data_IF_055454565697
#
_entry.id   IF_055454565697
#
_cell.length_a   1.000
_cell.length_b   1.000
_cell.length_c   1.000
_cell.angle_alpha   90.00
_cell.angle_beta   90.00
_cell.angle_gamma   90.00
#
_symmetry.space_group_name_H-M   'P 1'
#
loop_
_entity.id
_entity.type
_entity.pdbx_description
1 polymer ?
#
# COMPACT_ATOMS: atom_id res chain seq x y z
N UNK A 1 -72.13 -10.48 3.87
CA UNK A 1 -71.11 -10.26 5.14
C UNK A 1 -70.50 -9.49 5.45
N UNK A 2 -70.77 -8.45 5.22
CA UNK A 2 -70.88 -7.03 6.06
C UNK A 2 -69.44 -7.39 7.02
N UNK A 3 -69.03 -6.03 7.26
CA UNK A 3 -68.89 -4.76 7.71
C UNK A 3 -67.92 -3.90 7.29
N UNK A 4 -67.77 -2.67 6.88
CA UNK A 4 -67.63 -1.28 7.28
C UNK A 4 -66.63 -1.16 8.15
N UNK A 5 -65.77 -0.30 7.89
CA UNK A 5 -65.88 1.29 7.31
C UNK A 5 -64.89 2.30 8.86
N UNK A 6 -64.19 3.00 8.00
CA UNK A 6 -64.29 4.34 8.64
C UNK A 6 -63.15 4.82 9.45
N UNK A 7 -62.24 5.33 9.27
CA UNK A 7 -61.62 6.80 9.61
C UNK A 7 -61.98 7.25 10.38
N UNK A 8 -60.52 8.13 11.17
CA UNK A 8 -60.81 9.51 11.92
C UNK A 8 -59.20 10.28 11.67
N UNK A 9 -59.36 11.67 10.72
CA UNK A 9 -57.74 12.24 11.22
C UNK A 9 -58.17 13.11 12.22
N UNK A 10 -56.91 13.30 12.94
CA UNK A 10 -57.21 14.84 13.80
C UNK A 10 -55.93 15.53 14.25
N UNK A 11 -55.74 16.32 14.35
CA UNK A 11 -54.47 17.66 14.21
C UNK A 11 -54.06 18.05 15.46
N UNK A 12 -53.16 18.16 16.24
CA UNK A 12 -52.95 19.52 17.24
C UNK A 12 -52.11 18.94 17.74
N UNK A 13 -50.76 19.54 17.49
CA UNK A 13 -50.31 21.30 18.14
C UNK A 13 -49.27 21.02 19.56
N UNK A 14 -47.88 21.25 19.32
CA UNK A 14 -46.83 22.14 19.86
C UNK A 14 -46.94 21.80 21.68
N UNK A 15 -45.79 21.51 21.83
CA UNK A 15 -44.52 22.18 23.24
C UNK A 15 -43.38 21.17 23.51
N UNK A 16 -42.20 21.31 23.25
CA UNK A 16 -41.49 22.40 23.93
C UNK A 16 -40.85 21.74 24.58
N UNK A 17 -39.48 21.18 24.32
CA UNK A 17 -38.32 21.31 25.28
C UNK A 17 -37.22 21.28 25.26
N UNK A 18 -36.21 22.73 25.22
CA UNK A 18 -35.58 22.57 24.61
C UNK A 18 -34.27 22.08 25.95
N UNK A 19 -33.64 20.64 25.77
CA UNK A 19 -32.76 20.12 26.36
C UNK A 19 -31.04 20.58 26.01
N UNK A 20 -30.94 21.81 26.82
CA UNK A 20 -29.76 22.21 26.59
C UNK A 20 -28.75 20.99 26.97
N UNK A 21 -28.09 20.20 26.16
CA UNK A 21 -27.13 19.60 25.36
C UNK A 21 -25.73 20.01 26.13
N UNK A 22 -24.83 20.13 27.07
CA UNK A 22 -23.39 20.74 27.22
C UNK A 22 -22.47 19.74 25.76
N UNK A 23 -21.32 20.53 25.39
CA UNK A 23 -20.41 20.09 24.89
C UNK A 23 -19.61 19.09 25.84
N UNK A 24 -20.38 17.73 26.32
CA UNK A 24 -19.70 16.86 26.36
C UNK A 24 -18.01 16.51 25.87
N UNK A 25 -16.87 17.01 26.35
CA UNK A 25 -15.89 17.01 25.77
C UNK A 25 -15.29 15.76 25.10
N UNK A 26 -15.27 15.63 23.37
CA UNK A 26 -15.00 14.81 22.98
C UNK A 26 -13.39 14.29 23.16
N UNK A 27 -13.39 13.34 24.32
CA UNK A 27 -11.98 12.30 24.15
C UNK A 27 -12.35 11.70 22.40
N UNK A 28 -11.22 12.55 21.83
CA UNK A 28 -10.84 11.97 20.38
C UNK A 28 -9.76 10.63 20.92
N UNK A 29 -10.23 9.31 21.01
CA UNK A 29 -9.76 7.83 20.59
C UNK A 29 -9.42 8.50 19.18
N UNK A 30 -8.54 8.80 18.75
CA UNK A 30 -7.88 8.80 17.70
C UNK A 30 -6.39 7.94 17.77
N UNK A 31 -7.40 6.63 17.70
CA UNK A 31 -6.63 5.52 17.68
C UNK A 31 -7.55 4.68 16.02
N UNK A 32 -6.83 6.07 15.26
CA UNK A 32 -6.26 5.86 13.81
C UNK A 32 -5.04 5.26 13.83
N UNK A 33 -5.11 4.33 13.09
CA UNK A 33 -4.32 3.25 12.12
C UNK A 33 -3.57 4.30 11.46
N UNK A 34 -2.33 4.69 11.61
CA UNK A 34 -1.50 5.88 10.73
C UNK A 34 -0.36 5.39 9.97
N UNK A 35 -0.05 4.47 9.97
CA UNK A 35 1.03 3.60 9.16
C UNK A 35 1.20 2.29 8.89
N UNK A 36 0.69 1.91 7.74
CA UNK A 36 0.67 0.46 6.69
C UNK A 36 2.40 0.61 6.12
N UNK A 37 3.41 0.01 7.10
CA UNK A 37 4.69 -0.45 6.53
C UNK A 37 4.76 -1.52 5.79
N UNK A 38 5.63 -1.66 4.96
CA UNK A 38 6.16 -2.53 3.99
C UNK A 38 6.83 -3.41 4.49
N UNK A 39 7.01 -4.39 5.50
CA UNK A 39 7.80 -5.35 6.52
C UNK A 39 9.00 -6.12 5.80
N UNK A 40 9.42 -6.13 4.91
CA UNK A 40 10.58 -6.48 4.46
C UNK A 40 11.36 -6.86 5.16
N UNK A 41 12.00 -6.16 6.41
CA UNK A 41 13.18 -6.32 7.15
C UNK A 41 12.33 -7.01 7.98
N UNK A 42 13.28 -8.22 8.79
CA UNK A 42 13.26 -8.89 9.94
C UNK A 42 13.02 -8.53 10.81
N UNK A 43 13.00 -7.39 10.94
CA UNK A 43 13.19 -6.71 12.44
C UNK A 43 11.85 -5.99 12.24
N UNK A 44 10.88 -6.26 11.96
CA UNK A 44 9.29 -5.43 12.38
C UNK A 44 8.58 -7.02 13.16
N UNK A 45 9.13 -6.70 14.33
CA UNK A 45 8.15 -7.52 15.44
C UNK A 45 7.12 -7.02 16.24
N UNK A 46 6.11 -7.52 17.12
CA UNK A 46 5.44 -6.06 17.74
C UNK A 46 6.56 -5.96 19.06
N UNK A 47 6.22 -4.98 19.28
CA UNK A 47 6.90 -3.64 20.21
C UNK A 47 8.03 -3.12 19.56
N UNK A 48 8.05 -3.51 18.39
CA UNK A 48 9.41 -2.99 17.77
C UNK A 48 9.31 -1.56 17.67
N UNK A 49 9.88 -0.54 17.90
CA UNK A 49 10.01 0.86 17.30
C UNK A 49 10.63 1.49 16.48
N UNK A 50 9.47 2.58 15.97
CA UNK A 50 9.11 2.94 14.30
C UNK A 50 9.81 4.29 14.00
N UNK A 51 10.23 4.92 13.68
CA UNK A 51 10.63 6.19 12.74
C UNK A 51 9.46 5.99 11.59
N UNK A 52 8.11 7.47 12.11
CA UNK A 52 7.23 7.53 11.31
C UNK A 52 7.81 8.45 9.76
N UNK A 53 8.62 8.96 10.08
CA UNK A 53 9.57 9.89 8.82
C UNK A 53 10.12 9.29 7.87
N UNK A 54 11.00 8.22 8.32
CA UNK A 54 11.78 7.46 7.84
C UNK A 54 11.64 5.91 7.18
N UNK A 55 10.49 5.19 8.28
CA UNK A 55 9.58 4.08 8.38
C UNK A 55 11.29 3.22 9.26
N UNK A 56 12.14 3.68 9.55
CA UNK A 56 13.35 2.69 9.84
C UNK A 56 12.86 1.96 11.38
N UNK A 57 13.15 0.72 11.25
CA UNK A 57 12.99 0.02 12.47
C UNK A 57 13.73 0.09 13.56
N UNK A 58 13.78 0.67 15.15
CA UNK A 58 14.45 1.23 16.11
C UNK A 58 14.62 0.50 17.25
N UNK A 59 14.76 0.34 18.35
CA UNK A 59 14.78 0.20 19.66
C UNK A 59 13.59 -0.87 19.69
N UNK A 60 13.64 -2.11 20.80
CA UNK A 60 12.59 -2.76 21.62
C UNK A 60 12.51 -1.99 22.91
N UNK A 61 11.40 -1.14 22.74
CA UNK A 61 11.12 -0.56 24.17
C UNK A 61 9.80 -0.94 24.68
N UNK A 62 9.08 -1.96 24.15
CA UNK A 62 7.95 -2.35 24.78
C UNK A 62 7.77 -3.44 25.25
N UNK A 63 6.88 -3.75 26.55
CA UNK A 63 7.37 -4.60 26.95
C UNK A 63 6.22 -5.73 26.86
N UNK A 64 5.76 -6.50 26.22
CA UNK A 64 4.93 -7.65 26.31
C UNK A 64 4.74 -8.52 26.74
N UNK A 65 3.06 -8.84 26.83
CA UNK A 65 2.80 -10.33 27.59
C UNK A 65 3.19 -11.28 27.24
N UNK A 66 3.68 -12.69 28.24
CA UNK A 66 4.34 -13.60 28.33
C UNK A 66 3.59 -14.47 26.86
N UNK A 67 2.14 -14.55 26.58
CA UNK A 67 1.10 -15.05 26.25
C UNK A 67 0.24 -14.36 25.40
N UNK A 68 0.74 -14.21 23.93
CA UNK A 68 -0.19 -13.42 22.80
C UNK A 68 -1.04 -14.23 22.20
N UNK A 69 -2.86 -14.33 22.32
CA UNK A 69 -3.87 -15.11 21.84
C UNK A 69 -3.38 -15.59 20.29
N UNK A 70 -2.83 -16.95 19.97
CA UNK A 70 -3.12 -17.24 18.87
C UNK A 70 -4.61 -17.10 18.48
N UNK A 71 -4.61 -15.89 17.35
CA UNK A 71 -5.78 -16.63 16.36
C UNK A 71 -6.33 -17.68 15.84
N UNK A 72 -7.04 -18.58 16.36
CA UNK A 72 -7.02 -20.28 16.29
C UNK A 72 -8.03 -20.13 15.15
N UNK A 73 -7.60 -19.50 13.56
CA UNK A 73 -8.42 -19.43 13.02
C UNK A 73 -7.83 -19.56 11.25
N UNK A 74 -8.19 -20.83 10.68
CA UNK A 74 -7.05 -20.90 9.30
C UNK A 74 -7.86 -20.03 8.09
N UNK A 75 -8.43 -18.89 8.81
CA UNK A 75 -9.40 -18.22 7.58
C UNK A 75 -8.41 -17.05 7.03
N UNK A 76 -8.34 -17.33 5.74
CA UNK A 76 -7.42 -16.47 4.73
C UNK A 76 -8.33 -15.64 4.05
N UNK A 77 -7.68 -14.48 3.90
CA UNK A 77 -8.71 -13.21 3.04
C UNK A 77 -7.50 -13.52 2.20
N UNK A 78 -8.27 -13.32 0.27
CA UNK A 78 -7.32 -13.11 -0.88
C UNK A 78 -7.74 -11.92 -1.59
N UNK A 79 -7.28 -11.33 -2.36
CA UNK A 79 -8.24 -10.11 -3.23
C UNK A 79 -7.14 -10.57 -4.04
N UNK A 80 -7.51 -10.53 -5.55
CA UNK A 80 -6.79 -10.33 -6.81
C UNK A 80 -7.74 -8.93 -7.55
N UNK A 81 -6.64 -7.97 -7.68
CA UNK A 81 -7.00 -6.79 -8.56
C UNK A 81 -6.08 -7.01 -9.91
N UNK A 82 -6.78 -6.48 -11.22
CA UNK A 82 -6.41 -6.26 -11.92
C UNK A 82 -6.75 -5.32 -12.63
N UNK A 83 -6.19 -3.77 -12.67
CA UNK A 83 -6.17 -2.84 -13.00
C UNK A 83 -4.86 -2.28 -14.39
N UNK A 84 -4.87 -0.94 -14.31
CA UNK A 84 -3.49 -0.15 -15.35
C UNK A 84 -2.98 0.91 -14.00
N UNK A 85 -2.36 0.89 -14.79
CA UNK A 85 -1.24 2.19 -13.55
C UNK A 85 -1.30 3.27 -15.00
N UNK A 86 -1.69 4.65 -14.55
CA UNK A 86 -1.36 5.62 -15.34
C UNK A 86 -0.24 6.57 -15.17
N UNK A 87 0.18 6.28 -13.79
CA UNK A 87 1.22 7.23 -13.29
C UNK A 87 1.96 6.20 -11.89
N UNK A 88 3.36 7.01 -11.42
CA UNK A 88 3.96 6.40 -10.80
C UNK A 88 3.01 6.90 -9.38
N UNK A 89 2.73 7.73 -9.06
CA UNK A 89 1.39 7.79 -8.03
C UNK A 89 0.59 6.79 -8.15
N UNK A 90 0.30 6.85 -9.05
CA UNK A 90 -1.04 5.27 -9.29
C UNK A 90 -0.21 4.32 -8.57
N UNK A 91 0.57 4.01 -9.15
CA UNK A 91 1.22 2.47 -8.47
C UNK A 91 1.29 2.47 -7.31
N UNK A 92 1.92 3.68 -6.58
CA UNK A 92 2.18 3.43 -5.53
C UNK A 92 0.49 3.33 -4.77
N UNK A 93 -0.19 4.08 -5.04
CA UNK A 93 -1.42 4.10 -4.34
C UNK A 93 -1.72 2.63 -4.33
N UNK A 94 -1.68 1.90 -5.56
CA UNK A 94 -2.30 0.81 -6.30
C UNK A 94 -1.53 -0.66 -5.08
N UNK A 95 -0.41 -0.45 -4.84
CA UNK A 95 0.79 -0.92 -3.98
C UNK A 95 0.45 -0.51 -2.52
N UNK A 96 -0.44 0.10 -1.82
CA UNK A 96 -0.60 0.45 -0.70
C UNK A 96 0.22 1.34 0.05
N UNK A 97 1.41 1.86 -0.72
CA UNK A 97 2.82 2.55 -0.34
C UNK A 97 1.71 4.45 -0.25
N UNK A 98 2.60 4.98 0.62
CA UNK A 98 2.42 6.04 0.87
C UNK A 98 3.72 7.02 -0.26
N UNK A 99 3.51 8.10 -1.06
CA UNK A 99 4.74 8.52 -1.73
C UNK A 99 6.00 8.51 -0.99
N UNK A 100 6.01 9.30 0.64
CA UNK A 100 7.16 9.51 1.18
C UNK A 100 8.51 7.97 1.24
N UNK A 101 7.43 7.09 1.18
CA UNK A 101 8.43 5.39 1.14
C UNK A 101 9.45 5.25 -0.51
N UNK A 102 9.32 6.36 -1.18
CA UNK A 102 10.33 6.18 -1.95
C UNK A 102 11.65 6.92 -1.74
N UNK A 103 11.64 7.62 0.12
CA UNK A 103 12.98 8.09 0.44
C UNK A 103 13.29 6.93 1.55
N UNK A 104 12.31 5.95 2.20
CA UNK A 104 12.88 5.64 3.46
C UNK A 104 13.64 4.52 3.26
N UNK A 105 14.13 4.26 1.66
CA UNK A 105 15.37 3.33 1.92
C UNK A 105 17.04 4.16 1.68
N UNK A 106 16.91 5.47 1.93
CA UNK A 106 18.14 6.40 2.26
C UNK A 106 18.72 5.62 3.35
N UNK A 107 18.19 5.19 4.37
CA UNK A 107 19.20 4.84 5.36
C UNK A 107 19.84 3.32 5.47
N UNK A 108 19.10 2.51 4.28
CA UNK A 108 20.22 0.87 4.07
C UNK A 108 19.02 0.20 4.21
N UNK A 109 17.97 0.29 4.45
CA UNK A 109 16.76 -0.58 4.86
C UNK A 109 16.33 -0.90 3.24
N UNK A 110 16.30 -1.84 2.40
CA UNK A 110 15.75 -1.81 1.63
C UNK A 110 14.42 -2.79 1.70
N UNK A 111 12.86 -1.27 1.78
CA UNK A 111 11.98 -2.21 1.24
C UNK A 111 12.07 -2.68 -0.03
N UNK A 112 11.75 -3.80 -0.20
CA UNK A 112 11.49 -4.95 -1.80
C UNK A 112 10.20 -4.41 -2.12
N UNK A 113 9.24 -3.44 -1.84
CA UNK A 113 8.44 -3.22 -2.70
C UNK A 113 8.83 -1.65 -3.84
N UNK A 114 9.34 -1.19 -2.43
CA UNK A 114 10.23 0.19 -3.43
C UNK A 114 11.33 -0.28 -4.15
N UNK A 115 12.35 -0.87 -4.08
CA UNK A 115 13.03 -1.65 -4.99
C UNK A 115 12.33 -2.40 -5.98
N UNK A 116 11.28 -2.96 -5.93
CA UNK A 116 10.38 -3.40 -7.17
C UNK A 116 9.88 -2.43 -7.90
N UNK A 117 9.56 -1.16 -7.35
CA UNK A 117 9.17 -0.27 -8.37
C UNK A 117 10.26 0.71 -9.20
N UNK A 118 11.46 0.51 -8.55
CA UNK A 118 12.60 1.08 -9.51
C UNK A 118 13.28 0.41 -10.17
N UNK A 119 12.27 -0.74 -10.68
CA UNK A 119 12.68 -1.59 -11.45
C UNK A 119 12.62 -1.27 -13.48
N UNK A 120 11.57 -0.26 -13.10
CA UNK A 120 10.86 0.24 -14.15
C UNK A 120 10.63 1.60 -14.30
N UNK A 121 10.27 2.53 -15.06
CA UNK A 121 10.06 3.19 -14.68
C UNK A 121 8.82 4.08 -15.90
N UNK A 122 7.73 4.70 -15.89
CA UNK A 122 6.48 4.49 -16.06
C UNK A 122 6.56 5.80 -16.68
N UNK A 123 6.20 5.86 -18.03
CA UNK A 123 5.97 6.63 -18.94
C UNK A 123 4.62 6.83 -19.67
N UNK A 124 4.14 7.67 -20.60
CA UNK A 124 3.03 8.15 -20.82
C UNK A 124 3.12 7.15 -22.75
N UNK A 125 3.55 6.53 -23.10
CA UNK A 125 3.89 6.19 -24.28
C UNK A 125 3.42 4.66 -24.12
N UNK A 126 4.30 3.57 -23.01
CA UNK A 126 3.92 2.68 -22.72
C UNK A 126 2.06 2.49 -22.12
N UNK A 127 1.90 0.98 -22.48
CA UNK A 127 0.20 0.75 -21.41
C UNK A 127 1.19 -0.47 -20.05
N UNK A 128 0.68 0.31 -19.12
CA UNK A 128 0.68 -0.48 -17.97
C UNK A 128 -0.15 -1.21 -17.25
N UNK A 129 -0.08 -2.85 -17.09
CA UNK A 129 -0.90 -3.35 -16.34
C UNK A 129 -0.59 -3.96 -15.25
N UNK A 130 -1.33 -3.70 -14.16
CA UNK A 130 -1.17 -3.97 -12.68
C UNK A 130 -1.73 -5.38 -12.42
N UNK A 131 -1.29 -6.21 -12.14
CA UNK A 131 -2.33 -7.80 -11.37
C UNK A 131 -1.53 -7.73 -10.04
N UNK A 132 -2.03 -7.58 -8.98
CA UNK A 132 -1.86 -7.82 -7.18
C UNK A 132 -2.66 -9.16 -7.16
N UNK A 133 -2.28 -9.94 -6.11
CA UNK A 133 -2.93 -10.66 -5.20
C UNK A 133 -2.06 -10.78 -4.17
N UNK A 134 -3.34 -10.15 -2.96
CA UNK A 134 -3.15 -10.02 -1.73
C UNK A 134 -3.71 -10.99 -1.21
N UNK A 135 -2.68 -11.90 -0.11
CA UNK A 135 -3.73 -12.68 0.88
C UNK A 135 -3.04 -12.60 2.37
N UNK A 136 -4.14 -12.24 2.84
CA UNK A 136 -3.94 -11.77 4.41
C UNK A 136 -4.33 -12.76 5.11
N UNK A 137 -3.51 -13.33 6.25
CA UNK A 137 -4.07 -14.11 7.68
C UNK A 137 -4.59 -13.41 8.62
N UNK A 138 -5.39 -13.83 9.80
CA UNK A 138 -5.45 -13.00 10.55
C UNK A 138 -4.46 -12.40 11.08
N UNK A 139 -5.56 -10.89 11.80
CA UNK A 139 -4.51 -9.54 12.36
C UNK A 139 -4.05 -10.43 13.95
N UNK A 140 -2.87 -10.67 13.96
CA UNK A 140 -2.19 -10.31 15.22
C UNK A 140 -1.86 -9.44 16.15
N UNK A 141 -2.43 -9.32 17.46
CA UNK A 141 -2.62 -7.45 18.31
C UNK A 141 -2.34 -7.86 19.23
N UNK A 142 -1.40 -7.41 19.46
CA UNK A 142 -1.16 -7.77 21.61
C UNK A 142 -1.77 -6.61 22.04
N UNK A 143 -2.22 -7.16 23.40
CA UNK A 143 -3.10 -5.89 24.64
C UNK A 143 -2.43 -5.82 25.42
N UNK A 144 -3.03 -4.84 26.46
CA UNK A 144 -1.73 -4.65 27.94
C UNK A 144 -0.31 -4.57 27.61
N UNK A 145 0.38 -3.62 26.33
CA UNK A 145 1.77 -3.77 26.56
C UNK A 145 1.73 -2.20 27.29
N UNK A 146 3.02 -2.47 27.64
CA UNK A 146 3.49 -1.17 28.69
C UNK A 146 5.25 -0.95 28.12
N UNK A 147 5.89 0.27 28.36
CA UNK A 147 7.03 0.93 28.82
C UNK A 147 8.14 -0.14 28.98
N UNK A 148 9.10 -0.41 28.66
CA UNK A 148 10.13 -0.76 29.98
C UNK A 148 10.84 -0.20 30.69
N UNK A 149 11.33 -0.54 31.33
CA UNK A 149 11.58 0.75 32.42
C UNK A 149 12.87 1.37 32.02
N UNK A 150 13.67 0.83 31.42
CA UNK A 150 14.78 1.30 30.43
C UNK A 150 14.57 2.33 29.59
N UNK A 151 13.00 2.34 29.06
CA UNK A 151 12.69 3.32 27.77
C UNK A 151 12.20 4.67 28.85
N UNK A 152 11.54 4.38 29.90
CA UNK A 152 10.77 5.10 30.92
C UNK A 152 11.52 6.13 31.68
N UNK A 153 13.10 5.33 31.83
CA UNK A 153 14.44 5.63 32.70
C UNK A 153 15.38 6.56 31.49
N UNK A 154 15.40 6.34 30.20
CA UNK A 154 15.54 7.00 29.65
C UNK A 154 14.89 8.62 29.06
N UNK A 155 13.61 8.18 28.90
CA UNK A 155 12.71 9.69 28.71
C UNK A 155 12.72 10.21 29.89
N UNK A 156 12.94 9.83 31.14
CA UNK A 156 12.84 10.75 32.24
C UNK A 156 14.12 11.64 32.68
N UNK A 157 15.33 10.80 32.24
CA UNK A 157 16.95 11.29 32.20
C UNK A 157 17.46 12.05 31.67
N UNK A 158 17.06 11.71 30.10
CA UNK A 158 17.58 12.62 29.06
C UNK A 158 16.83 12.66 28.19
N UNK A 159 15.57 12.76 28.31
CA UNK A 159 14.38 13.97 27.75
C UNK A 159 13.79 12.69 26.16
N UNK A 160 12.77 13.63 26.14
CA UNK A 160 12.00 13.17 24.61
C UNK A 160 12.40 12.77 23.40
N UNK A 161 13.91 13.42 22.96
CA UNK A 161 14.37 13.68 21.68
C UNK A 161 15.44 12.13 22.12
N UNK A 162 16.10 11.87 23.55
CA UNK A 162 16.89 10.98 23.24
C UNK A 162 16.23 8.95 23.17
N UNK A 163 14.77 9.52 23.72
CA UNK A 163 13.84 8.44 23.79
C UNK A 163 13.57 8.21 22.19
N UNK A 164 12.95 9.30 22.01
CA UNK A 164 12.67 9.18 20.42
C UNK A 164 14.10 8.46 18.89
N UNK A 165 15.25 8.43 19.35
CA UNK A 165 16.11 8.54 18.98
C UNK A 165 16.63 6.91 19.20
N UNK A 166 16.11 6.47 20.34
CA UNK A 166 16.41 4.64 20.82
C UNK A 166 15.15 4.21 20.38
N UNK A 167 13.68 4.63 20.36
CA UNK A 167 12.77 3.70 20.28
C UNK A 167 11.95 4.23 19.33
N UNK A 168 12.12 5.74 18.88
CA UNK A 168 11.16 5.88 17.31
C UNK A 168 9.89 7.01 17.93
N UNK A 169 9.21 7.02 16.93
CA UNK A 169 8.11 7.61 17.12
C UNK A 169 6.44 7.36 17.98
N UNK A 170 6.15 5.70 17.45
CA UNK A 170 6.03 4.85 17.39
C UNK A 170 6.24 3.57 17.31
N UNK A 171 5.24 2.19 17.95
CA UNK A 171 5.59 0.84 18.25
C UNK A 171 4.87 0.11 17.09
N UNK A 172 4.81 -0.88 16.83
CA UNK A 172 4.58 -1.94 16.26
C UNK A 172 3.48 -2.72 17.60
N UNK A 173 2.53 -1.90 17.28
CA UNK A 173 0.93 -2.59 17.79
C UNK A 173 0.43 -3.96 17.32
N UNK A 174 0.05 -4.11 15.74
CA UNK A 174 -0.44 -5.25 15.39
C UNK A 174 0.27 -5.54 13.68
N UNK A 175 0.24 -6.93 13.42
CA UNK A 175 0.68 -7.17 12.16
C UNK A 175 0.02 -8.02 11.74
N UNK A 176 -0.30 -8.29 9.90
CA UNK A 176 -1.13 -9.63 9.09
C UNK A 176 0.12 -9.78 8.67
N UNK A 177 0.23 -11.50 9.05
CA UNK A 177 1.16 -11.67 7.95
C UNK A 177 0.19 -12.45 6.67
N UNK A 178 1.01 -12.78 5.61
CA UNK A 178 0.69 -13.45 4.54
C UNK A 178 1.25 -13.63 3.37
N UNK A 179 0.84 -13.34 1.76
CA UNK A 179 1.89 -13.14 0.97
C UNK A 179 1.34 -12.10 -0.21
N UNK A 180 2.07 -11.63 -1.07
CA UNK A 180 1.94 -10.46 -1.92
C UNK A 180 2.27 -10.62 -3.41
N UNK A 181 1.85 -11.01 -4.25
CA UNK A 181 2.26 -11.02 -5.88
C UNK A 181 1.77 -10.33 -6.32
N UNK A 182 2.44 -9.49 -7.28
CA UNK A 182 3.20 -8.40 -7.92
C UNK A 182 3.14 -8.63 -9.55
N UNK A 183 2.44 -8.50 -10.69
CA UNK A 183 2.82 -8.53 -11.80
C UNK A 183 3.02 -7.51 -12.34
N UNK A 184 3.79 -6.46 -13.00
CA UNK A 184 3.84 -5.29 -13.80
C UNK A 184 4.01 -5.85 -15.33
N UNK A 185 3.17 -5.43 -16.09
CA UNK A 185 3.47 -5.73 -17.78
C UNK A 185 3.74 -4.20 -18.48
N UNK A 186 4.93 -4.24 -18.77
CA UNK A 186 5.09 -2.97 -19.73
C UNK A 186 5.04 -3.52 -21.32
N UNK A 187 3.80 -2.77 -22.19
CA UNK A 187 3.50 -2.97 -23.43
C UNK A 187 3.99 -1.97 -23.92
N UNK A 188 4.87 -1.95 -24.63
CA UNK A 188 5.61 -0.75 -25.39
C UNK A 188 4.92 -0.43 -26.13
N UNK A 189 4.48 0.56 -26.98
CA UNK A 189 3.86 1.07 -27.99
C UNK A 189 3.98 2.27 -28.68
N UNK A 190 3.89 2.29 -29.98
CA UNK A 190 4.38 3.05 -30.75
C UNK A 190 4.37 4.82 -30.94
N UNK A 191 2.76 4.76 -30.40
CA UNK A 191 2.16 5.95 -30.06
C UNK A 191 1.07 5.84 -29.15
N UNK A 192 -0.05 7.16 -29.18
CA UNK A 192 -0.64 7.51 -28.45
C UNK A 192 -2.13 6.81 -28.78
N UNK A 193 -2.09 6.58 -30.10
CA UNK A 193 -3.06 6.08 -30.75
C UNK A 193 -3.27 4.58 -30.79
N UNK A 194 -2.53 3.72 -31.21
CA UNK A 194 -1.62 2.26 -30.64
C UNK A 194 -1.88 2.13 -29.39
N UNK A 195 -1.52 2.86 -28.39
CA UNK A 195 -1.47 2.30 -26.99
C UNK A 195 -3.31 2.87 -26.34
N UNK A 196 -4.08 3.63 -26.84
CA UNK A 196 -5.65 3.60 -27.03
C UNK A 196 -6.24 2.14 -27.25
N UNK A 197 -5.75 1.94 -28.46
CA UNK A 197 -6.41 0.97 -29.07
C UNK A 197 -6.23 -0.70 -28.19
N UNK A 198 -4.84 -0.75 -28.02
CA UNK A 198 -4.84 -1.78 -27.03
C UNK A 198 -5.49 -1.90 -26.01
N UNK A 199 -5.39 -0.39 -25.43
CA UNK A 199 -6.19 -0.37 -23.89
C UNK A 199 -7.56 -0.69 -23.71
N UNK A 200 -8.17 -0.41 -25.63
CA UNK A 200 -9.57 -0.73 -25.46
C UNK A 200 -9.94 -1.52 -25.73
N UNK A 201 -8.84 -2.73 -26.28
CA UNK A 201 -8.72 -4.08 -26.41
C UNK A 201 -8.60 -5.12 -24.75
N UNK A 202 -8.24 -4.81 -24.50
CA UNK A 202 -8.33 -5.17 -23.02
C UNK A 202 -9.03 -4.53 -22.39
N UNK A 203 -9.54 -3.26 -21.86
CA UNK A 203 -10.65 -2.80 -21.18
C UNK A 203 -12.12 -3.07 -21.35
N UNK A 204 -12.35 -3.73 -22.24
CA UNK A 204 -13.38 -4.86 -22.51
C UNK A 204 -13.59 -5.93 -21.83
N UNK A 205 -12.42 -6.34 -21.20
CA UNK A 205 -12.66 -7.83 -20.75
C UNK A 205 -11.97 -7.84 -18.82
N UNK A 206 -12.39 -6.71 -18.63
CA UNK A 206 -11.75 -6.53 -17.08
C UNK A 206 -13.00 -7.16 -16.23
N UNK A 207 -13.02 -8.33 -15.42
CA UNK A 207 -14.23 -8.67 -14.76
C UNK A 207 -14.22 -10.12 -14.57
N UNK A 208 -13.84 -10.76 -13.39
CA UNK A 208 -13.58 -12.22 -12.85
C UNK A 208 -14.86 -12.51 -12.67
N UNK A 209 -16.30 -12.10 -13.03
CA UNK A 209 -17.39 -12.99 -13.24
C UNK A 209 -17.61 -13.76 -14.43
N UNK A 210 -17.19 -13.53 -14.97
CA UNK A 210 -17.39 -14.64 -16.47
C UNK A 210 -16.76 -14.22 -17.58
N UNK A 211 -15.46 -13.39 -17.73
CA UNK A 211 -14.76 -13.02 -18.75
C UNK A 211 -13.19 -13.94 -18.88
N UNK A 212 -12.93 -14.56 -18.19
CA UNK A 212 -11.23 -14.76 -18.27
C UNK A 212 -10.93 -15.31 -19.32
N UNK A 213 -11.27 -15.93 -19.93
CA UNK A 213 -10.90 -16.55 -21.39
C UNK A 213 -10.30 -15.30 -22.49
N UNK A 214 -11.45 -14.35 -22.53
CA UNK A 214 -11.49 -13.72 -23.00
C UNK A 214 -10.61 -12.17 -22.38
N UNK A 215 -10.22 -12.03 -21.78
CA UNK A 215 -9.21 -11.67 -21.03
C UNK A 215 -7.70 -11.82 -21.62
N UNK A 216 -7.52 -12.94 -21.20
CA UNK A 216 -5.90 -13.68 -21.68
C UNK A 216 -5.83 -14.05 -22.67
N UNK A 217 -7.15 -13.88 -23.95
CA UNK A 217 -6.68 -13.77 -24.76
C UNK A 217 -6.30 -12.51 -25.61
N UNK A 218 -7.32 -11.83 -25.70
CA UNK A 218 -6.58 -9.86 -25.88
C UNK A 218 -4.88 -9.64 -25.43
N UNK A 219 -5.01 -10.27 -23.79
CA UNK A 219 -3.55 -9.90 -23.31
C UNK A 219 -2.61 -10.40 -23.95
N UNK A 220 -2.51 -12.12 -24.68
CA UNK A 220 -1.51 -12.47 -24.91
C UNK A 220 -1.50 -12.03 -26.55
N UNK A 221 -2.98 -11.36 -27.31
CA UNK A 221 -2.54 -10.78 -28.48
C UNK A 221 -1.86 -9.64 -28.17
N UNK A 222 -1.83 -8.58 -27.14
CA UNK A 222 -1.34 -7.43 -27.21
C UNK A 222 0.61 -7.83 -26.95
N UNK A 223 0.80 -8.98 -25.71
CA UNK A 223 2.01 -9.35 -25.37
C UNK A 223 2.74 -9.96 -26.97
N UNK A 224 2.01 -10.47 -27.77
CA UNK A 224 2.80 -11.54 -28.80
C UNK A 224 2.71 -10.36 -29.85
N UNK A 225 1.88 -9.70 -30.12
CA UNK A 225 2.16 -8.47 -30.92
C UNK A 225 3.35 -6.95 -30.62
N UNK A 226 3.78 -6.93 -29.53
CA UNK A 226 4.42 -5.98 -28.62
C UNK A 226 5.83 -6.27 -28.07
N UNK A 227 6.62 -5.65 -28.24
CA UNK A 227 8.15 -5.72 -26.83
C UNK A 227 6.92 -5.45 -25.49
N UNK A 228 7.40 -6.44 -24.50
CA UNK A 228 6.44 -6.49 -23.87
C UNK A 228 7.52 -7.35 -22.32
N UNK A 229 7.87 -5.82 -21.28
CA UNK A 229 8.63 -6.21 -19.76
C UNK A 229 7.69 -6.94 -19.06
N UNK A 230 8.20 -7.41 -18.29
CA UNK A 230 7.70 -8.27 -17.37
C UNK A 230 8.15 -8.09 -16.19
N UNK A 231 7.56 -7.11 -14.95
CA UNK A 231 8.47 -7.46 -13.85
C UNK A 231 7.51 -7.79 -12.61
N UNK A 232 8.08 -8.51 -11.59
CA UNK A 232 7.35 -9.56 -10.60
C UNK A 232 7.74 -8.80 -9.52
N UNK A 233 7.42 -8.72 -8.64
CA UNK A 233 7.56 -9.13 -7.25
C UNK A 233 6.49 -10.18 -6.33
N UNK A 234 7.53 -10.84 -5.72
CA UNK A 234 6.74 -11.60 -4.79
C UNK A 234 6.86 -11.58 -3.60
N UNK A 235 6.17 -11.74 -2.25
CA UNK A 235 6.71 -12.16 -0.73
C UNK A 235 5.49 -13.04 -0.33
N UNK A 236 6.69 -13.97 0.29
CA UNK A 236 5.82 -14.97 0.80
C UNK A 236 5.39 -16.33 -0.18
N UNK A 237 4.73 -17.30 -0.09
CA UNK A 237 4.28 -18.51 -0.80
C UNK A 237 5.67 -19.22 -1.53
N UNK A 238 5.34 -20.22 -2.30
CA UNK A 238 5.75 -20.58 -3.01
C UNK A 238 6.41 -19.65 -4.03
N UNK A 239 7.89 -20.08 -4.58
CA UNK A 239 9.06 -19.03 -5.23
C UNK A 239 8.55 -19.92 -6.94
N UNK A 240 7.71 -19.61 -7.27
CA UNK A 240 7.77 -20.05 -9.18
C UNK A 240 7.99 -18.98 -9.80
N UNK A 241 8.78 -18.90 -10.77
CA UNK A 241 9.09 -18.02 -12.23
C UNK A 241 7.88 -18.31 -12.66
N UNK A 242 7.33 -17.36 -13.37
CA UNK A 242 6.11 -16.82 -13.97
C UNK A 242 6.67 -16.72 -15.91
N UNK A 243 6.33 -17.32 -17.05
CA UNK A 243 6.77 -17.14 -18.16
C UNK A 243 5.83 -15.59 -18.45
N UNK A 244 6.71 -15.04 -19.31
CA UNK A 244 5.95 -14.28 -20.31
C UNK A 244 4.64 -14.38 -20.97
N UNK A 245 3.57 -14.77 -20.45
CA UNK A 245 2.41 -15.11 -21.53
C UNK A 245 0.84 -15.16 -20.14
N UNK A 246 0.14 -14.13 -20.72
CA UNK A 246 -1.46 -14.57 -20.53
C UNK A 246 -1.72 -15.12 -19.60
N UNK A 247 -2.11 -16.22 -19.82
CA UNK A 247 -2.32 -17.68 -19.35
C UNK A 247 -1.34 -18.08 -17.88
N UNK A 248 0.02 -17.92 -18.03
CA UNK A 248 0.83 -18.39 -16.78
C UNK A 248 0.68 -17.17 -16.01
N UNK A 249 0.35 -15.92 -15.89
CA UNK A 249 0.07 -14.85 -15.05
C UNK A 249 -0.84 -15.14 -14.88
N UNK A 250 -2.06 -14.80 -15.06
CA UNK A 250 -3.31 -15.53 -14.59
C UNK A 250 -3.83 -16.89 -13.74
N UNK A 251 -2.95 -17.79 -14.43
CA UNK A 251 -2.68 -18.93 -13.33
C UNK A 251 -2.04 -19.16 -12.38
N UNK A 252 -1.01 -18.39 -12.52
CA UNK A 252 -0.07 -17.94 -11.60
C UNK A 252 -0.86 -17.08 -10.04
N UNK A 253 -1.56 -15.96 -10.91
CA UNK A 253 -2.37 -15.30 -9.72
C UNK A 253 -3.30 -16.17 -9.22
N UNK A 254 -4.15 -16.67 -10.06
CA UNK A 254 -5.16 -17.58 -9.29
C UNK A 254 -4.66 -18.29 -8.67
N UNK A 255 -4.03 -19.27 -8.87
CA UNK A 255 -3.39 -20.58 -7.91
C UNK A 255 -2.29 -19.88 -6.36
N UNK A 256 -1.79 -18.39 -6.76
CA UNK A 256 -0.90 -17.96 -5.28
C UNK A 256 -1.76 -17.78 -4.15
N UNK A 257 -2.85 -17.70 -3.82
CA UNK A 257 -3.39 -17.88 -2.29
C UNK A 257 -3.25 -18.91 -2.05
N UNK A 258 -3.28 -20.11 -2.49
CA UNK A 258 -3.18 -21.73 -2.41
C UNK A 258 -1.68 -21.79 -1.85
N UNK A 259 -1.06 -21.56 -2.52
CA UNK A 259 0.56 -20.92 -1.96
C UNK A 259 1.14 -20.98 -0.74
N UNK A 260 0.22 -19.84 -0.34
CA UNK A 260 0.33 -19.32 1.01
C UNK A 260 0.01 -19.96 2.05
N UNK A 261 0.99 -20.70 2.96
CA UNK A 261 1.10 -21.37 4.16
C UNK A 261 1.51 -20.55 5.45
N UNK A 262 1.10 -21.68 6.58
CA UNK A 262 2.23 -20.81 7.78
C UNK A 262 3.03 -20.72 7.95
N UNK A 263 3.98 -21.15 7.17
CA UNK A 263 5.63 -21.35 7.38
C UNK A 263 6.57 -20.78 6.03
N UNK A 264 5.63 -20.28 5.10
CA UNK A 264 5.69 -19.60 3.94
C UNK A 264 5.37 -18.17 3.77
N UNK A 265 4.21 -17.90 4.83
CA UNK A 265 3.96 -16.56 5.40
C UNK A 265 4.86 -15.37 5.22
N UNK A 266 5.06 -14.70 5.20
CA UNK A 266 5.60 -13.01 5.80
C UNK A 266 4.55 -11.76 6.20
N UNK A 267 4.93 -11.11 7.07
CA UNK A 267 4.34 -10.05 7.47
C UNK A 267 4.18 -8.78 6.18
N UNK A 268 3.28 -8.70 6.13
CA UNK A 268 2.71 -7.56 4.54
C UNK A 268 2.04 -6.36 5.43
N UNK A 269 1.67 -6.28 6.38
CA UNK A 269 1.11 -4.72 7.24
C UNK A 269 1.69 -5.00 8.54
N UNK A 270 2.34 -4.27 9.17
CA UNK A 270 1.86 -3.82 10.07
C UNK A 270 1.28 -2.41 10.65
N UNK A 271 0.81 -2.59 11.55
CA UNK A 271 0.11 -1.34 12.15
C UNK A 271 0.71 -0.72 13.82
N UNK A 272 0.89 0.17 13.49
CA UNK A 272 1.98 1.34 14.43
C UNK A 272 0.15 2.01 15.84
N UNK A 273 1.53 2.18 16.98
CA UNK A 273 0.29 2.78 17.78
C UNK A 273 1.41 4.00 18.45
N UNK A 274 1.31 5.28 18.60
CA UNK A 274 2.18 6.00 19.60
C UNK A 274 2.62 5.84 21.00
N UNK A 275 3.29 6.20 21.69
CA UNK A 275 4.09 5.67 22.48
C UNK A 275 2.85 6.86 23.83
N UNK A 276 2.59 7.53 23.63
CA UNK A 276 1.60 7.90 24.34
C UNK A 276 0.28 7.34 24.59
N UNK A 277 0.19 6.53 23.94
CA UNK A 277 -1.01 5.47 24.27
C UNK A 277 -0.86 4.85 25.56
N UNK A 278 0.21 4.41 25.69
CA UNK A 278 0.35 3.52 26.56
C UNK A 278 0.54 4.11 28.02
N UNK A 279 0.08 3.47 29.26
CA UNK A 279 -0.04 4.00 30.67
C UNK A 279 0.49 4.65 31.35
N UNK A 280 2.07 3.95 31.40
CA UNK A 280 2.84 4.19 31.80
C UNK A 280 4.12 5.40 31.03
N UNK A 281 3.51 5.93 29.79
CA UNK A 281 4.60 6.82 29.28
C UNK A 281 4.67 8.06 30.46
N UNK A 282 5.71 8.66 30.31
CA UNK A 282 6.19 9.49 31.09
C UNK A 282 5.42 10.90 30.79
N UNK A 283 5.00 11.72 32.02
CA UNK A 283 4.17 13.11 31.54
C UNK A 283 5.88 13.49 31.06
N UNK A 284 5.27 14.54 30.36
CA UNK A 284 6.49 15.73 29.34
C UNK A 284 5.27 16.51 28.82
N UNK A 285 6.76 17.63 28.87
CA UNK A 285 6.07 18.44 27.25
C UNK A 285 5.71 17.70 25.56
N UNK A 286 4.79 18.09 25.62
CA UNK A 286 4.13 17.40 23.94
C UNK A 286 5.01 18.02 22.79
N UNK A 287 6.10 17.69 22.41
CA UNK A 287 6.70 18.43 21.03
C UNK A 287 7.32 17.51 20.37
N UNK A 288 6.62 17.98 19.14
CA UNK A 288 7.21 18.06 17.63
C UNK A 288 6.03 18.11 17.01
N UNK A 289 5.56 18.83 16.28
CA UNK A 289 4.90 18.86 14.83
C UNK A 289 5.54 17.82 13.48
N UNK A 290 5.61 16.24 14.18
CA UNK A 290 6.13 15.52 12.73
C UNK A 290 4.45 15.30 11.95
N UNK A 291 3.32 15.68 12.14
CA UNK A 291 2.48 15.84 11.46
C UNK A 291 2.59 17.05 10.15
N UNK A 292 3.55 18.17 10.46
CA UNK A 292 3.78 19.11 9.55
C UNK A 292 4.69 18.55 8.93
N UNK A 293 6.00 17.83 9.49
CA UNK A 293 7.03 17.55 8.75
C UNK A 293 6.96 16.29 7.91
N UNK A 294 5.80 15.44 8.03
CA UNK A 294 5.36 14.21 7.28
C UNK A 294 4.23 14.80 5.91
N UNK A 295 3.68 15.85 6.28
CA UNK A 295 2.87 16.14 5.47
C UNK A 295 3.78 17.19 4.00
N UNK A 296 4.43 17.73 4.78
CA UNK A 296 5.97 17.98 3.48
C UNK A 296 6.92 17.57 3.29
N UNK A 297 7.06 16.21 3.43
CA UNK A 297 7.55 15.09 3.06
C UNK A 297 6.74 14.85 2.24
N UNK A 298 5.34 14.10 2.67
CA UNK A 298 4.18 13.54 1.50
C UNK A 298 4.36 14.49 0.49
N UNK A 299 3.97 15.63 0.36
CA UNK A 299 4.10 16.25 -0.75
C UNK A 299 4.99 16.55 -1.47
N UNK A 300 6.40 17.13 -0.76
CA UNK A 300 7.41 16.84 -1.78
C UNK A 300 7.94 15.62 -2.50
N UNK A 301 8.03 14.23 -1.76
CA UNK A 301 7.27 12.81 -2.76
C UNK A 301 6.43 12.73 -3.83
N UNK A 302 5.30 13.07 -3.74
CA UNK A 302 4.82 13.19 -4.67
C UNK A 302 5.27 13.95 -5.75
N UNK A 303 5.44 15.19 -5.58
CA UNK A 303 6.12 16.20 -6.19
C UNK A 303 7.11 15.19 -7.46
N UNK A 304 8.05 14.78 -6.80
CA UNK A 304 9.18 14.08 -6.87
C UNK A 304 8.56 12.94 -8.07
N UNK A 305 7.62 12.18 -7.93
CA UNK A 305 6.61 10.92 -8.76
C UNK A 305 6.46 11.74 -9.92
N UNK A 306 6.04 13.06 -10.25
CA UNK A 306 5.43 13.46 -10.88
C UNK A 306 6.53 13.54 -12.30
N UNK A 307 7.77 14.56 -11.72
CA UNK A 307 8.92 14.92 -12.47
C UNK A 307 9.51 13.69 -12.87
N UNK A 308 9.70 12.24 -12.02
CA UNK A 308 10.29 11.15 -12.44
C UNK A 308 9.39 10.41 -13.61
N UNK A 309 8.16 10.53 -13.85
CA UNK A 309 7.10 10.32 -15.01
C UNK A 309 7.47 10.98 -15.68
N UNK A 310 7.72 12.40 -15.53
CA UNK A 310 8.15 13.73 -16.69
C UNK A 310 9.11 13.21 -17.22
N UNK A 311 10.67 12.81 -16.60
CA UNK A 311 12.07 12.44 -16.81
C UNK A 311 11.64 11.21 -18.03
N UNK A 312 10.81 9.93 -17.35
CA UNK A 312 10.74 8.98 -18.15
C UNK A 312 9.84 8.74 -19.42
N UNK A 313 8.94 9.68 -19.64
CA UNK A 313 8.84 10.22 -20.98
C UNK A 313 9.80 10.85 -21.65
N UNK A 314 10.70 11.77 -21.36
CA UNK A 314 11.51 12.26 -22.17
C UNK A 314 12.98 11.38 -22.71
N UNK A 315 13.57 10.44 -21.49
CA UNK A 315 13.87 8.79 -21.74
C UNK A 315 13.27 8.28 -22.83
N UNK A 316 12.16 8.02 -22.52
CA UNK A 316 11.53 7.00 -23.34
C UNK A 316 11.78 7.53 -24.89
N UNK A 317 11.33 8.93 -25.44
CA UNK A 317 12.00 9.39 -26.29
C UNK A 317 13.07 9.21 -27.42
N UNK A 318 14.04 9.61 -26.26
CA UNK A 318 15.26 9.56 -26.95
C UNK A 318 15.78 8.48 -26.66
N UNK A 319 15.40 7.13 -26.23
CA UNK A 319 16.41 6.03 -26.79
C UNK A 319 15.48 5.14 -27.87
N UNK A 320 14.00 5.20 -27.95
CA UNK A 320 13.38 4.63 -28.55
C UNK A 320 13.40 5.75 -30.19
N UNK A 321 14.03 6.90 -30.47
CA UNK A 321 14.52 7.82 -31.76
C UNK A 321 15.67 7.65 -32.20
N UNK A 322 16.82 6.79 -31.67
CA UNK A 322 17.67 6.24 -32.05
C UNK A 322 17.74 5.13 -32.74
N UNK A 323 16.23 4.34 -32.74
CA UNK A 323 15.97 3.47 -33.75
C UNK A 323 15.56 4.22 -34.89
N UNK A 324 14.88 5.28 -35.29
CA UNK A 324 14.75 5.79 -36.40
C UNK A 324 15.43 5.94 -37.70
N UNK A 325 15.23 5.00 -38.63
CA UNK A 325 16.17 4.92 -39.69
C UNK A 325 16.68 6.24 -40.51
N UNK A 326 17.82 6.70 -40.33
CA UNK A 326 18.83 7.71 -40.79
C UNK A 326 18.04 8.57 -41.81
N UNK A 327 16.85 9.09 -41.50
CA UNK A 327 16.37 9.96 -42.74
C UNK A 327 16.85 11.19 -43.10
N UNK A 328 17.90 11.68 -43.27
CA UNK A 328 18.59 13.33 -43.33
C UNK A 328 17.03 14.02 -43.64
N UNK A 329 16.00 13.45 -43.99
CA UNK A 329 15.01 14.10 -44.84
C UNK A 329 14.34 15.66 -43.89
N UNK A 330 14.18 15.07 -42.37
CA UNK A 330 13.70 15.87 -41.35
C UNK A 330 14.15 16.90 -40.72
N UNK A 331 15.39 16.95 -41.02
CA UNK A 331 16.29 18.24 -40.49
C UNK A 331 16.21 19.30 -41.89
N UNK A 332 15.66 19.13 -43.14
CA UNK A 332 15.19 20.20 -44.06
C UNK A 332 13.95 20.97 -44.17
N UNK A 333 13.13 20.90 -43.24
CA UNK A 333 11.81 21.43 -43.01
C UNK A 333 11.63 22.87 -41.71
N UNK A 334 12.62 22.79 -40.73
CA UNK A 334 12.40 24.14 -40.25
C UNK A 334 13.63 24.88 -40.54
#
# INVERSE_FOLDING_TARGET
MSNLLRTKFVSSLVMGLIALSHPSCGSQSNSTVKAQIDPLATDFKIGRGINILSGQALGDCIQTPASIPAFDTEGKQSTLTIGKIESSQDLFKQMGMAAKAKYTTWDGTTGGKTSFTDQFSINRQSLYLYINVKVSNPLFTVSDVSLKQDAVNLFNTQGAEAFRNACGDEFVRSFTSGGEFIAVLEIKTENEAHKKEIDASIKGSYGVSSGGISFSQKLEEAISSNKTDLYIYQSGGSFEHASLSADALMTKAINYPASITINNSRPIIAFTAPYKTLLNFPAGPSDLDIYVKEKVLNQLANDDLVLSDMLADVNYLLTEDNNLPNDAAYIAKL
#
